data_IF_705461371558
#
_entry.id   IF_705461371558
#
_cell.length_a   1.000
_cell.length_b   1.000
_cell.length_c   1.000
_cell.angle_alpha   90.00
_cell.angle_beta   90.00
_cell.angle_gamma   90.00
#
_symmetry.space_group_name_H-M   'P 1'
#
loop_
_entity.id
_entity.type
_entity.pdbx_description
1 polymer ?
#
# COMPACT_ATOMS: atom_id res chain seq x y z
N UNK A 1 10.11 -19.76 17.16
CA UNK A 1 11.53 -20.06 17.98
C UNK A 1 12.40 -18.80 18.28
N UNK A 2 12.43 -18.03 19.20
CA UNK A 2 13.21 -16.33 19.47
C UNK A 2 14.76 -17.26 19.74
N UNK A 3 15.58 -16.28 18.95
CA UNK A 3 16.98 -16.83 19.63
C UNK A 3 17.77 -15.55 20.48
N UNK A 4 18.30 -16.24 21.20
CA UNK A 4 18.29 -15.44 22.62
C UNK A 4 19.80 -14.96 22.34
N UNK A 5 20.26 -13.37 21.74
CA UNK A 5 21.25 -12.52 21.62
C UNK A 5 22.20 -12.77 22.63
N UNK A 6 21.57 -12.74 23.74
CA UNK A 6 23.16 -12.62 24.37
C UNK A 6 23.83 -13.94 24.24
N UNK A 7 23.38 -15.29 23.50
CA UNK A 7 24.13 -16.14 23.65
C UNK A 7 24.59 -16.73 21.99
N UNK A 8 25.15 -15.36 21.17
CA UNK A 8 25.17 -15.14 20.05
C UNK A 8 26.94 -14.74 20.11
N UNK A 9 27.79 -15.69 19.06
CA UNK A 9 28.95 -14.56 18.93
C UNK A 9 29.09 -13.40 18.42
N UNK A 10 30.13 -12.78 18.00
CA UNK A 10 29.85 -11.24 17.40
C UNK A 10 30.24 -11.68 16.24
N UNK A 11 30.42 -12.60 15.30
CA UNK A 11 30.15 -12.97 14.57
C UNK A 11 29.03 -13.13 13.77
N UNK A 12 28.20 -14.25 14.72
CA UNK A 12 26.56 -14.54 14.44
C UNK A 12 26.01 -13.42 14.55
N UNK A 13 25.91 -12.47 14.72
CA UNK A 13 25.14 -10.96 15.68
C UNK A 13 25.40 -10.26 14.34
N UNK A 14 26.59 -10.38 13.93
CA UNK A 14 26.81 -9.41 12.36
C UNK A 14 25.77 -9.73 11.35
N UNK A 15 25.87 -11.85 11.27
CA UNK A 15 25.52 -12.08 10.19
C UNK A 15 23.72 -11.92 10.39
N UNK A 16 23.26 -12.42 11.25
CA UNK A 16 21.66 -11.90 11.77
C UNK A 16 21.13 -10.68 11.61
N UNK A 17 22.26 -9.43 11.97
CA UNK A 17 21.96 -8.30 11.43
C UNK A 17 21.84 -7.95 10.12
N UNK A 18 22.78 -8.27 9.25
CA UNK A 18 22.56 -7.99 7.73
C UNK A 18 21.87 -9.00 6.85
N UNK A 19 21.51 -10.07 7.63
CA UNK A 19 19.77 -10.99 7.17
C UNK A 19 18.46 -10.01 7.23
N UNK A 20 18.25 -9.40 8.83
CA UNK A 20 17.49 -8.50 9.25
C UNK A 20 17.62 -7.46 8.04
N UNK A 21 18.28 -6.84 7.62
CA UNK A 21 18.78 -5.67 6.59
C UNK A 21 18.01 -5.99 5.49
N UNK A 22 18.95 -7.11 4.73
CA UNK A 22 18.40 -7.44 3.72
C UNK A 22 16.76 -7.80 3.15
N UNK A 23 15.89 -8.64 4.52
CA UNK A 23 14.83 -8.59 4.13
C UNK A 23 14.38 -7.28 4.50
N UNK A 24 14.42 -6.17 5.43
CA UNK A 24 13.53 -4.93 5.55
C UNK A 24 13.93 -4.17 4.08
N UNK A 25 14.91 -4.52 3.37
CA UNK A 25 15.37 -3.51 2.38
C UNK A 25 13.94 -4.25 1.12
N UNK A 26 13.73 -5.65 0.91
CA UNK A 26 13.36 -6.23 0.25
C UNK A 26 11.81 -5.96 0.35
N UNK A 27 11.34 -5.65 1.47
CA UNK A 27 9.73 -5.89 1.83
C UNK A 27 9.48 -4.21 1.45
N UNK A 28 10.59 -3.39 1.66
CA UNK A 28 10.38 -2.05 1.15
C UNK A 28 9.99 -1.65 -0.30
N UNK A 29 11.51 -2.73 -0.93
CA UNK A 29 11.53 -2.70 -2.22
C UNK A 29 10.13 -2.85 -2.77
N UNK A 30 9.18 -3.91 -2.74
CA UNK A 30 8.20 -4.90 -2.60
C UNK A 30 6.44 -3.78 -2.75
N UNK A 31 7.10 -3.01 -1.70
CA UNK A 31 6.09 -1.80 -1.21
C UNK A 31 5.86 -0.84 -1.97
N UNK A 32 7.12 -0.32 -2.50
CA UNK A 32 6.77 0.92 -3.23
C UNK A 32 7.12 0.56 -4.67
N UNK A 33 7.11 -0.99 -5.35
CA UNK A 33 6.51 -1.48 -6.93
C UNK A 33 5.25 -1.47 -6.60
N UNK A 34 4.53 -2.23 -5.43
CA UNK A 34 3.31 -2.64 -5.43
C UNK A 34 2.67 -0.79 -5.75
N UNK A 35 2.75 0.01 -5.01
CA UNK A 35 2.50 1.73 -5.32
C UNK A 35 2.50 2.09 -6.93
N UNK A 36 4.11 2.02 -7.38
CA UNK A 36 3.99 2.34 -8.61
C UNK A 36 3.39 1.13 -9.56
N UNK A 37 3.14 0.61 -9.75
CA UNK A 37 2.69 -0.46 -10.46
C UNK A 37 0.85 -0.06 -10.37
N UNK A 38 0.44 0.21 -9.08
CA UNK A 38 -1.05 0.88 -9.03
C UNK A 38 -1.21 1.88 -9.67
N UNK A 39 -0.33 2.96 -9.56
CA UNK A 39 -0.42 4.11 -10.04
C UNK A 39 -0.46 3.80 -11.77
N UNK A 40 -0.04 3.07 -12.15
CA UNK A 40 0.73 2.89 -13.89
C UNK A 40 -1.12 2.13 -14.06
N UNK A 41 -1.78 1.07 -13.60
CA UNK A 41 -2.68 0.26 -13.72
C UNK A 41 -4.20 1.82 -13.52
N UNK A 42 -3.88 2.54 -12.48
CA UNK A 42 -5.39 3.61 -12.23
C UNK A 42 -4.71 4.84 -13.50
N UNK A 43 -3.96 5.25 -13.93
CA UNK A 43 -3.81 6.23 -14.57
C UNK A 43 -4.22 5.60 -16.37
N UNK A 44 -4.07 4.38 -16.55
CA UNK A 44 -4.30 3.55 -18.10
C UNK A 44 -6.22 3.34 -18.26
N UNK A 45 -6.64 3.57 -16.85
CA UNK A 45 -8.31 3.70 -16.78
C UNK A 45 -8.27 5.16 -16.61
N UNK A 46 -7.47 6.21 -16.68
CA UNK A 46 -8.10 7.95 -17.15
C UNK A 46 -8.12 8.16 -15.24
N UNK A 47 -7.37 7.32 -14.66
CA UNK A 47 -7.53 8.29 -13.14
C UNK A 47 -6.29 9.33 -13.13
N UNK A 48 -6.16 10.05 -12.15
CA UNK A 48 -5.04 11.14 -11.63
C UNK A 48 -5.19 10.40 -10.13
N UNK A 49 -3.47 9.81 -9.79
CA UNK A 49 -3.49 9.30 -9.01
C UNK A 49 -2.23 10.52 -8.05
N UNK A 50 -2.73 10.63 -7.04
CA UNK A 50 -2.12 11.35 -5.84
C UNK A 50 -1.47 10.20 -4.25
N UNK A 51 0.26 10.45 -4.31
CA UNK A 51 0.62 9.22 -3.30
C UNK A 51 0.64 10.37 -1.97
N UNK A 52 0.04 9.92 -0.94
CA UNK A 52 0.25 10.19 0.20
C UNK A 52 1.21 9.72 1.26
N UNK A 53 2.31 9.18 0.52
CA UNK A 53 3.65 9.25 0.92
C UNK A 53 4.68 9.87 0.91
N UNK A 54 5.60 10.35 2.20
CA UNK A 54 6.40 11.04 2.18
C UNK A 54 7.52 10.33 2.73
N UNK A 55 8.61 10.95 2.19
CA UNK A 55 9.65 10.58 2.87
C UNK A 55 10.22 11.01 4.18
N UNK A 56 8.99 11.72 4.71
CA UNK A 56 9.33 12.48 6.51
C UNK A 56 8.39 11.96 7.09
N UNK A 57 7.59 10.57 6.71
CA UNK A 57 6.53 9.88 7.60
C UNK A 57 5.07 10.89 7.55
N UNK A 58 5.00 11.63 6.85
CA UNK A 58 3.71 12.00 7.22
C UNK A 58 2.44 11.41 6.29
N UNK A 59 2.67 10.24 6.10
CA UNK A 59 1.62 9.15 5.57
C UNK A 59 0.49 9.25 6.60
N UNK A 60 -0.80 8.77 6.39
CA UNK A 60 -1.72 8.72 7.22
C UNK A 60 -1.83 7.58 7.22
N UNK A 61 -0.67 6.82 8.49
CA UNK A 61 -0.20 5.52 8.98
C UNK A 61 -0.85 4.73 8.29
N UNK A 62 -0.60 3.85 7.39
CA UNK A 62 -0.99 2.55 7.52
C UNK A 62 -2.90 2.74 6.97
N UNK A 63 -4.01 3.65 6.95
CA UNK A 63 -4.93 4.10 6.40
C UNK A 63 -4.69 4.21 4.59
N UNK A 64 -4.03 5.18 4.35
CA UNK A 64 -4.43 5.39 2.66
C UNK A 64 -3.18 5.55 2.32
N UNK A 65 -2.75 5.23 1.25
CA UNK A 65 -1.69 5.16 0.94
C UNK A 65 -1.60 5.86 -0.65
N UNK A 66 -2.55 5.87 -1.50
CA UNK A 66 -2.81 6.45 -2.61
C UNK A 66 -4.55 7.15 -2.64
N UNK A 67 -4.24 8.34 -3.38
CA UNK A 67 -5.71 8.64 -3.76
C UNK A 67 -6.05 8.75 -4.99
N UNK A 68 -7.39 8.21 -5.61
CA UNK A 68 -7.46 8.23 -6.91
C UNK A 68 -8.61 9.09 -7.31
N UNK A 69 -8.12 10.56 -8.18
CA UNK A 69 -9.56 10.86 -8.79
C UNK A 69 -9.69 10.93 -10.60
N UNK A 70 -10.97 10.73 -10.59
CA UNK A 70 -11.26 10.79 -12.01
C UNK A 70 -12.92 11.79 -12.14
N UNK A 71 -12.92 11.80 -13.63
CA UNK A 71 -14.29 12.42 -13.76
C UNK A 71 -15.39 11.64 -13.64
N UNK A 72 -16.74 11.98 -13.65
CA UNK A 72 -17.39 10.44 -13.30
C UNK A 72 -18.03 10.90 -14.90
N UNK A 73 -18.27 9.11 -15.99
CA UNK A 73 -18.79 9.12 -16.94
C UNK A 73 -20.00 10.13 -17.81
N UNK A 74 -20.80 9.98 -16.73
CA UNK A 74 -21.97 10.71 -17.10
C UNK A 74 -22.37 12.05 -16.40
N UNK A 75 -21.61 12.34 -15.87
CA UNK A 75 -21.67 13.64 -15.26
C UNK A 75 -20.24 14.51 -15.07
N UNK A 76 -19.79 15.31 -15.77
CA UNK A 76 -18.58 16.29 -15.69
C UNK A 76 -18.38 16.49 -14.71
N UNK A 77 -19.04 17.45 -14.08
CA UNK A 77 -18.80 18.02 -12.72
C UNK A 77 -18.77 17.38 -11.33
N UNK A 78 -18.89 16.03 -11.29
CA UNK A 78 -19.04 15.24 -10.45
C UNK A 78 -17.58 14.65 -10.55
N UNK A 79 -16.54 14.38 -9.34
CA UNK A 79 -15.74 13.90 -8.93
C UNK A 79 -15.67 12.59 -8.06
N UNK A 80 -15.13 11.44 -9.19
CA UNK A 80 -15.52 9.69 -8.38
C UNK A 80 -14.00 9.95 -7.74
N UNK A 81 -13.66 9.84 -6.55
CA UNK A 81 -12.32 9.57 -5.76
C UNK A 81 -12.78 8.52 -4.50
N UNK A 82 -11.29 8.01 -5.04
CA UNK A 82 -11.24 5.96 -4.78
C UNK A 82 -10.06 6.53 -3.28
N UNK A 83 -10.15 6.30 -2.00
CA UNK A 83 -8.90 5.89 -1.37
C UNK A 83 -8.45 4.26 -1.37
N UNK A 84 -7.11 4.60 -1.54
CA UNK A 84 -6.86 3.09 -1.55
C UNK A 84 -5.31 2.78 -0.54
N UNK A 85 -5.77 1.22 -0.34
CA UNK A 85 -4.37 0.90 0.75
C UNK A 85 -3.76 0.16 -0.33
N UNK A 86 -2.78 -0.01 -0.47
CA UNK A 86 -1.29 -0.68 -1.53
C UNK A 86 -0.38 -1.85 -0.91
N UNK A 87 -0.71 -3.08 -0.83
CA UNK A 87 0.50 -3.98 0.03
C UNK A 87 0.80 -4.59 -1.43
N UNK A 88 1.79 -5.05 -1.16
CA UNK A 88 3.28 -5.58 -2.36
C UNK A 88 3.73 -6.79 -1.17
N UNK A 89 4.32 -7.70 -2.17
CA UNK A 89 4.63 -9.30 -1.89
C UNK A 89 3.46 -10.27 -0.99
N UNK A 90 3.96 -10.61 -0.32
CA UNK A 90 3.03 -11.97 0.54
C UNK A 90 2.18 -10.85 1.83
N UNK A 91 2.42 -9.57 1.89
CA UNK A 91 1.57 -8.84 2.63
C UNK A 91 -0.16 -8.41 2.00
N UNK A 92 -0.44 -8.68 3.17
CA UNK A 92 -2.47 -8.57 2.80
C UNK A 92 -2.59 -7.26 3.30
N UNK A 93 -3.94 -6.86 3.27
CA UNK A 93 -4.51 -5.83 4.10
C UNK A 93 -4.98 -6.58 5.02
N UNK A 94 -5.18 -6.07 6.70
CA UNK A 94 -5.49 -6.72 7.68
C UNK A 94 -6.78 -5.94 7.48
N UNK A 95 -8.43 -7.34 8.34
CA UNK A 95 -9.53 -6.34 8.89
C UNK A 95 -9.49 -5.62 9.52
N UNK A 96 -9.05 -5.18 10.55
CA UNK A 96 -8.76 -4.15 11.21
C UNK A 96 -8.31 -3.34 10.28
N UNK A 97 -7.22 -2.97 9.40
CA UNK A 97 -6.91 -2.22 8.16
C UNK A 97 -8.28 -2.00 7.00
N UNK A 98 -8.68 -2.63 7.13
CA UNK A 98 -9.95 -2.84 5.86
C UNK A 98 -11.20 -1.54 7.18
N UNK A 99 -11.62 -2.13 8.07
CA UNK A 99 -12.49 -1.45 8.96
C UNK A 99 -11.94 0.00 8.97
N UNK A 100 -10.88 0.21 9.28
CA UNK A 100 -10.27 1.65 9.28
C UNK A 100 -10.31 2.72 7.68
N UNK A 101 -9.99 1.76 6.76
CA UNK A 101 -10.12 2.30 5.27
C UNK A 101 -11.84 2.59 5.48
N UNK A 102 -12.50 1.49 5.42
CA UNK A 102 -13.64 1.55 5.03
C UNK A 102 -14.64 3.03 5.98
N UNK A 103 -13.97 3.08 7.20
CA UNK A 103 -14.34 4.35 8.47
C UNK A 103 -14.12 5.84 7.05
N UNK A 104 -12.86 5.91 6.87
CA UNK A 104 -12.31 6.83 6.80
C UNK A 104 -12.72 7.34 5.40
N UNK A 105 -13.10 6.42 4.07
CA UNK A 105 -13.93 6.88 3.17
C UNK A 105 -15.08 7.24 3.32
N UNK A 106 -16.35 6.49 4.17
CA UNK A 106 -17.49 7.01 4.84
C UNK A 106 -17.58 8.43 5.53
N UNK A 107 -16.91 8.77 5.70
CA UNK A 107 -16.54 9.82 6.95
C UNK A 107 -16.10 10.69 5.50
N UNK A 108 -15.92 10.78 4.74
CA UNK A 108 -15.05 11.64 3.40
C UNK A 108 -16.18 11.61 2.26
N UNK A 109 -17.57 10.82 1.99
CA UNK A 109 -18.50 10.29 1.51
C UNK A 109 -17.90 9.90 -0.28
N UNK A 110 -16.71 9.14 -0.01
CA UNK A 110 -15.76 8.91 -0.91
C UNK A 110 -15.97 7.15 -1.17
N UNK A 111 -15.55 6.48 -2.39
CA UNK A 111 -15.14 5.56 -2.21
C UNK A 111 -13.59 4.91 -1.56
N UNK A 112 -13.46 3.65 -1.53
CA UNK A 112 -12.51 3.02 -0.89
C UNK A 112 -11.76 1.66 -1.93
N UNK A 113 -10.51 1.39 -1.87
CA UNK A 113 -10.62 -0.17 -2.05
C UNK A 113 -9.24 -0.62 -1.78
N UNK A 114 -8.54 -1.36 -2.04
CA UNK A 114 -7.29 -2.14 -1.91
C UNK A 114 -6.60 -2.45 -3.23
N UNK A 115 -5.36 -2.32 -3.26
CA UNK A 115 -4.33 -3.00 -4.35
C UNK A 115 -4.08 -3.54 -3.67
N UNK A 116 -3.54 -4.93 -4.33
CA UNK A 116 -2.78 -5.97 -3.98
C UNK A 116 -1.89 -6.42 -5.09
N UNK A 117 -0.57 -6.99 -4.88
CA UNK A 117 0.19 -7.10 -6.13
C UNK A 117 1.30 -8.66 -5.18
N UNK A 118 0.49 -9.88 -5.32
CA UNK A 118 0.98 -11.20 -4.61
C UNK A 118 1.66 -11.42 -5.47
N UNK A 119 1.84 -10.86 -6.73
CA UNK A 119 2.71 -11.96 -8.05
C UNK A 119 3.10 -10.54 -8.47
N UNK A 120 4.15 -10.50 -9.64
CA UNK A 120 3.61 -9.73 -10.57
C UNK A 120 2.70 -8.89 -11.28
N UNK A 121 1.27 -9.16 -10.63
CA UNK A 121 0.18 -8.42 -11.06
C UNK A 121 -0.54 -7.51 -10.15
N UNK A 122 -0.68 -6.53 -10.53
CA UNK A 122 -2.05 -5.57 -9.49
C UNK A 122 -3.04 -6.31 -9.44
N UNK A 123 -4.11 -6.96 -8.20
CA UNK A 123 -5.13 -7.08 -7.99
C UNK A 123 -6.05 -5.98 -6.98
N UNK A 124 -7.08 -5.70 -8.04
CA UNK A 124 -8.08 -4.70 -7.04
C UNK A 124 -9.27 -5.79 -6.23
N UNK A 125 -9.21 -5.07 -4.62
CA UNK A 125 -10.23 -6.20 -4.18
C UNK A 125 -11.95 -5.62 -5.13
N UNK A 126 -12.39 -4.12 -5.11
CA UNK A 126 -13.53 -4.04 -5.68
C UNK A 126 -12.92 -3.92 -7.40
N UNK A 127 -14.39 -4.24 -8.01
CA UNK A 127 -13.74 -3.66 -9.65
C UNK A 127 -13.49 -2.08 -9.70
N UNK A 128 -12.56 -1.92 -10.68
CA UNK A 128 -12.59 -0.31 -11.44
C UNK A 128 -13.04 -0.11 -12.53
N UNK A 129 -13.76 0.76 -12.32
CA UNK A 129 -15.40 1.17 -13.56
C UNK A 129 -13.93 2.12 -14.54
#
# INVERSE_FOLDING_TARGET
MTVDKSMMTAGEKAAHTRKWRRASQLAHRSGQNAKTFTKYSLAKKGYKVLSLDSRKGFEYKGIVDLIAVKRHKSDPDVLHVILFQVKGGSARVTEKGLQRLSKAARRLQVDWNVAERPKKSIKFRKSIQ
#
